data_IF_198698404184
#
_entry.id   IF_198698404184
#
_cell.length_a   1.000
_cell.length_b   1.000
_cell.length_c   1.000
_cell.angle_alpha   90.00
_cell.angle_beta   90.00
_cell.angle_gamma   90.00
#
_symmetry.space_group_name_H-M   'P 1'
#
loop_
_entity.id
_entity.type
_entity.pdbx_description
1 polymer ?
#
# COMPACT_ATOMS: atom_id res chain seq x y z
N UNK A 1 4.08 -6.56 11.32
CA UNK A 1 3.72 -5.00 10.94
C UNK A 1 4.70 -4.59 10.46
N UNK A 2 4.27 -4.85 8.87
CA UNK A 2 5.81 -4.26 7.22
C UNK A 2 5.19 -2.88 7.10
N UNK A 3 6.46 -1.81 6.99
CA UNK A 3 6.21 -0.58 6.97
C UNK A 3 6.84 -0.77 5.30
N UNK A 4 6.22 -0.16 4.15
CA UNK A 4 6.57 0.68 2.65
C UNK A 4 7.24 1.81 2.47
N UNK A 5 8.46 1.75 1.97
CA UNK A 5 8.66 3.04 0.75
C UNK A 5 8.92 2.26 -0.38
N UNK A 6 7.22 3.17 -0.96
CA UNK A 6 7.25 2.57 -2.54
C UNK A 6 7.82 4.07 -3.15
N UNK A 7 8.26 4.02 -4.35
CA UNK A 7 9.19 4.32 -5.36
C UNK A 7 8.71 4.15 -6.72
N UNK A 8 8.22 4.70 -7.64
CA UNK A 8 7.24 4.42 -8.77
C UNK A 8 7.90 5.79 -9.60
N UNK A 9 8.86 5.21 -11.01
CA UNK A 9 8.86 6.12 -12.05
C UNK A 9 8.54 5.56 -13.40
N UNK A 10 8.20 6.96 -14.56
CA UNK A 10 7.64 6.45 -15.78
C UNK A 10 6.25 6.27 -15.25
N UNK A 11 5.91 7.35 -14.22
CA UNK A 11 4.36 6.71 -13.78
C UNK A 11 3.51 8.12 -13.93
N UNK A 12 4.04 9.31 -14.64
CA UNK A 12 3.08 9.95 -15.39
C UNK A 12 1.49 9.38 -15.90
N UNK A 13 0.67 9.83 -14.80
CA UNK A 13 -1.00 9.39 -15.29
C UNK A 13 -1.43 8.60 -14.48
N UNK A 14 -0.78 7.46 -13.88
CA UNK A 14 -0.97 6.82 -12.56
C UNK A 14 -2.12 7.62 -11.47
N UNK A 15 -2.94 6.99 -11.06
CA UNK A 15 -3.60 7.48 -9.89
C UNK A 15 -3.06 6.47 -9.04
N UNK A 16 -2.59 7.45 -7.74
CA UNK A 16 -2.08 7.07 -6.49
C UNK A 16 -3.35 7.06 -5.50
N UNK A 17 -4.38 6.26 -5.05
CA UNK A 17 -5.04 6.24 -3.44
C UNK A 17 -4.55 5.58 -2.26
N UNK A 18 -4.67 6.48 -1.84
CA UNK A 18 -3.75 6.37 -0.12
C UNK A 18 -5.01 6.46 1.00
N UNK A 19 -5.13 5.86 1.21
CA UNK A 19 -6.42 5.96 2.68
C UNK A 19 -7.94 6.65 1.87
N UNK A 20 -8.01 8.32 2.46
CA UNK A 20 -9.28 9.01 1.61
C UNK A 20 -8.65 9.72 0.57
N UNK A 21 -7.18 9.83 0.24
CA UNK A 21 -6.58 10.10 -0.51
C UNK A 21 -6.72 9.97 -2.00
N UNK A 22 -6.91 10.82 -3.23
CA UNK A 22 -6.39 9.74 -4.82
C UNK A 22 -6.53 11.12 -5.53
N UNK A 23 -5.50 10.84 -6.08
CA UNK A 23 -4.69 11.67 -7.10
C UNK A 23 -3.92 11.43 -8.13
N UNK A 24 -3.94 12.01 -9.40
CA UNK A 24 -2.98 11.67 -10.91
C UNK A 24 -1.47 12.22 -10.45
N UNK A 25 -0.94 11.18 -10.38
CA UNK A 25 0.72 11.33 -10.15
C UNK A 25 1.75 12.01 -11.17
N UNK A 26 2.46 12.16 -11.08
CA UNK A 26 3.52 12.72 -12.01
C UNK A 26 4.48 11.48 -12.57
N UNK A 27 5.27 11.74 -12.81
CA UNK A 27 6.74 10.86 -14.04
C UNK A 27 7.23 10.07 -12.00
N UNK A 28 7.66 10.68 -11.06
CA UNK A 28 7.75 10.28 -10.53
C UNK A 28 7.40 10.09 -9.12
N UNK A 29 7.26 9.26 -8.19
CA UNK A 29 6.43 9.14 -7.01
C UNK A 29 7.06 8.35 -5.63
N UNK A 30 7.04 9.07 -4.76
CA UNK A 30 7.68 8.23 -3.60
C UNK A 30 7.04 8.70 -2.08
N UNK A 31 6.61 7.41 -1.38
CA UNK A 31 5.57 7.76 -0.38
C UNK A 31 5.88 6.45 0.14
N UNK A 32 6.19 7.18 1.66
CA UNK A 32 6.40 6.35 2.61
C UNK A 32 5.54 6.15 3.79
N UNK A 33 4.91 4.58 3.95
CA UNK A 33 3.85 4.45 4.78
C UNK A 33 3.74 3.25 5.93
N UNK A 34 3.86 3.52 7.26
CA UNK A 34 4.30 3.26 8.20
C UNK A 34 2.81 2.61 8.98
N UNK A 35 1.91 2.81 8.84
CA UNK A 35 0.58 2.28 9.16
C UNK A 35 -0.03 0.71 8.44
N UNK A 36 0.45 -0.14 8.98
CA UNK A 36 -0.43 -1.52 8.02
C UNK A 36 -1.17 -2.05 8.19
N UNK A 37 -2.31 -0.88 8.16
CA UNK A 37 -4.15 -0.94 8.60
C UNK A 37 -4.23 0.48 6.84
N UNK A 38 -3.18 1.46 6.68
CA UNK A 38 -3.32 2.37 6.13
C UNK A 38 -2.77 1.46 4.39
N UNK A 39 -5.04 1.36 3.92
CA UNK A 39 -4.91 0.78 2.45
C UNK A 39 -4.77 1.95 0.95
N UNK A 40 -3.69 1.38 0.44
CA UNK A 40 -3.01 2.38 -0.38
C UNK A 40 -2.85 1.37 -2.21
N UNK A 41 -2.68 2.42 -2.92
CA UNK A 41 -2.96 1.52 -4.28
C UNK A 41 -2.36 2.70 -5.47
N UNK A 42 -1.66 1.63 -6.74
CA UNK A 42 -1.30 2.86 -7.84
C UNK A 42 -2.28 1.72 -8.55
N UNK A 43 -2.77 2.95 -10.00
CA UNK A 43 -3.68 2.51 -10.76
C UNK A 43 -3.24 2.93 -12.29
N UNK A 44 -3.24 1.83 -13.12
CA UNK A 44 -2.75 2.70 -14.41
C UNK A 44 -3.05 3.92 -14.95
N UNK A 45 -4.62 4.01 -14.96
CA UNK A 45 -5.67 5.66 -14.51
C UNK A 45 -5.17 5.76 -16.57
N UNK A 46 -4.54 6.76 -15.80
CA UNK A 46 -4.31 7.60 -17.58
C UNK A 46 -2.77 7.55 -18.06
N UNK A 47 -2.19 6.82 -17.56
CA UNK A 47 -0.67 6.17 -17.81
C UNK A 47 -0.50 5.43 -18.94
N UNK A 48 0.45 6.03 -19.68
CA UNK A 48 0.35 5.45 -21.22
C UNK A 48 1.66 4.54 -21.46
N UNK A 49 2.38 4.91 -20.31
CA UNK A 49 3.67 4.09 -20.26
C UNK A 49 3.61 3.02 -20.40
N UNK A 50 4.66 1.77 -21.08
CA UNK A 50 4.69 0.70 -21.06
C UNK A 50 5.88 0.50 -20.09
N UNK A 51 6.55 1.00 -19.41
CA UNK A 51 7.95 0.54 -18.84
C UNK A 51 7.52 1.81 -17.39
N UNK A 52 6.69 1.24 -16.78
CA UNK A 52 6.47 1.61 -15.09
C UNK A 52 7.43 0.87 -14.21
N UNK A 53 8.33 1.33 -13.51
CA UNK A 53 9.44 0.85 -12.51
C UNK A 53 8.79 1.19 -11.40
N UNK A 54 8.64 -0.14 -10.90
CA UNK A 54 8.77 0.13 -8.76
C UNK A 54 9.78 -0.32 -8.11
N UNK A 55 9.55 0.29 -7.24
CA UNK A 55 10.99 -0.18 -6.18
C UNK A 55 9.95 -0.10 -5.19
N UNK A 56 9.91 -1.16 -4.06
CA UNK A 56 8.91 -1.23 -2.62
C UNK A 56 10.20 -2.02 -1.91
N UNK A 57 10.43 -1.02 -1.07
CA UNK A 57 11.33 -1.10 0.29
C UNK A 57 10.40 -1.38 1.30
N UNK A 58 10.17 -3.04 1.72
CA UNK A 58 9.68 -3.12 3.31
C UNK A 58 10.09 -3.52 4.37
N UNK A 59 10.26 -2.85 5.50
CA UNK A 59 11.09 -2.76 6.76
C UNK A 59 10.07 -2.72 7.69
N UNK A 60 11.10 -3.54 8.91
CA UNK A 60 10.21 -3.39 10.59
C UNK A 60 11.35 -3.01 11.39
N UNK A 61 11.03 -2.10 12.04
CA UNK A 61 12.15 -2.10 13.12
C UNK A 61 11.18 -2.41 14.56
N UNK A 62 10.57 -3.41 14.66
CA UNK A 62 10.08 -3.85 15.56
C UNK A 62 8.75 -3.15 16.38
N UNK A 63 8.81 -2.92 17.33
CA UNK A 63 7.12 -2.38 17.88
C UNK A 63 7.69 -0.92 18.08
N UNK A 64 8.04 0.05 17.32
CA UNK A 64 8.03 1.14 17.14
C UNK A 64 9.29 1.82 17.17
N UNK A 65 10.17 3.34 16.40
CA UNK A 65 11.17 3.69 16.89
C UNK A 65 10.51 4.84 17.97
N UNK A 66 9.90 4.13 19.24
CA UNK A 66 9.60 5.08 20.19
C UNK A 66 10.94 5.65 20.69
N UNK A 67 10.52 7.01 21.45
CA UNK A 67 11.95 7.32 22.25
C UNK A 67 12.05 6.60 23.57
N UNK A 68 11.29 5.71 23.94
CA UNK A 68 12.03 4.62 24.62
C UNK A 68 13.02 2.98 24.15
N UNK A 69 13.14 3.09 22.76
CA UNK A 69 13.75 1.98 22.17
C UNK A 69 15.38 2.48 22.02
N UNK A 70 16.31 1.59 22.51
CA UNK A 70 17.62 1.61 22.94
C UNK A 70 18.40 2.03 21.61
N UNK A 71 18.03 2.07 20.66
CA UNK A 71 18.81 2.38 19.42
C UNK A 71 17.74 4.12 18.94
N UNK A 72 17.19 3.48 18.82
CA UNK A 72 15.83 4.69 17.49
C UNK A 72 15.40 5.65 18.57
N UNK A 73 15.62 5.42 19.99
CA UNK A 73 14.95 6.34 20.86
C UNK A 73 16.06 7.61 20.85
N UNK A 74 17.67 7.19 20.56
CA UNK A 74 18.44 8.45 20.71
C UNK A 74 18.32 9.36 19.60
N UNK A 75 19.15 10.84 20.22
CA UNK A 75 18.59 11.66 19.18
C UNK A 75 18.86 11.63 17.98
N UNK A 76 20.27 11.11 17.63
CA UNK A 76 20.21 11.04 16.22
C UNK A 76 19.51 10.56 15.06
N UNK A 77 18.39 10.31 15.55
CA UNK A 77 16.80 9.63 15.25
C UNK A 77 15.71 10.51 15.40
N UNK A 78 15.90 11.56 15.84
CA UNK A 78 14.35 12.05 16.32
C UNK A 78 14.03 12.82 15.21
N UNK A 79 14.86 12.96 14.09
CA UNK A 79 13.90 13.50 12.68
C UNK A 79 13.00 12.62 12.07
N UNK A 80 13.99 11.11 11.90
CA UNK A 80 13.31 9.86 11.39
C UNK A 80 11.91 9.52 11.79
N UNK A 81 12.31 9.28 13.65
CA UNK A 81 11.32 9.10 14.32
C UNK A 81 9.90 10.00 13.82
N UNK A 82 9.86 11.11 13.88
CA UNK A 82 9.05 12.52 13.53
C UNK A 82 8.40 12.26 12.14
N UNK A 83 9.17 11.79 11.50
CA UNK A 83 8.52 11.46 9.95
C UNK A 83 8.26 9.80 9.93
N UNK A 84 8.26 9.10 10.11
CA UNK A 84 7.67 7.65 10.71
C UNK A 84 6.30 8.08 11.28
N UNK A 85 6.35 8.53 12.39
CA UNK A 85 5.02 9.17 12.46
C UNK A 85 3.93 10.21 12.05
N UNK A 86 4.89 10.99 10.91
CA UNK A 86 3.74 11.53 9.85
C UNK A 86 3.49 10.29 8.33
N UNK A 87 4.11 9.19 8.75
CA UNK A 87 4.15 8.29 7.62
C UNK A 87 3.29 7.68 7.80
N UNK A 88 2.57 6.89 8.83
CA UNK A 88 1.09 6.43 9.76
C UNK A 88 0.11 6.98 8.62
N UNK A 89 -0.07 8.28 8.12
CA UNK A 89 -0.89 8.41 7.30
C UNK A 89 -0.37 8.73 5.82
N UNK A 90 0.85 7.93 5.30
CA UNK A 90 1.47 8.07 3.98
C UNK A 90 1.64 9.54 3.97
N UNK A 91 3.40 9.35 3.51
CA UNK A 91 3.88 10.79 3.19
C UNK A 91 4.91 10.84 2.05
N UNK A 92 3.95 11.74 1.41
CA UNK A 92 3.97 12.08 -0.11
C UNK A 92 5.59 12.80 0.38
N UNK A 93 6.69 12.30 -0.85
CA UNK A 93 8.13 13.73 -0.92
C UNK A 93 8.20 14.05 -2.58
N UNK A 94 8.32 15.50 -2.07
CA UNK A 94 8.58 16.32 -3.29
C UNK A 94 9.75 15.96 -4.22
N UNK A 95 9.70 16.53 -5.64
CA UNK A 95 10.75 15.85 -6.96
C UNK A 95 11.89 16.13 -6.26
N UNK A 96 12.16 17.56 -5.28
CA UNK A 96 13.58 17.82 -4.86
C UNK A 96 14.05 17.01 -3.83
N UNK A 97 13.31 15.90 -3.05
CA UNK A 97 13.94 15.41 -1.89
C UNK A 97 13.79 14.03 -2.96
N UNK A 98 13.38 13.40 -4.02
CA UNK A 98 12.98 12.16 -4.61
C UNK A 98 14.55 12.11 -5.10
N UNK A 99 14.76 13.29 -5.91
CA UNK A 99 15.96 13.71 -6.82
C UNK A 99 17.27 13.12 -5.85
N UNK A 100 17.60 13.70 -4.38
CA UNK A 100 18.71 13.14 -3.21
C UNK A 100 18.77 12.22 -3.38
N UNK A 101 17.46 10.85 -3.39
CA UNK A 101 17.54 9.79 -2.59
C UNK A 101 17.94 8.91 -4.21
N UNK A 102 17.60 9.29 -5.53
CA UNK A 102 17.28 8.24 -6.57
C UNK A 102 18.23 7.39 -6.76
N UNK A 103 19.40 7.69 -7.01
CA UNK A 103 21.02 7.50 -6.88
C UNK A 103 20.89 5.73 -6.14
N UNK A 104 20.44 6.34 -4.49
CA UNK A 104 20.49 5.32 -3.67
C UNK A 104 19.43 4.30 -4.12
N UNK A 105 18.28 4.59 -3.92
CA UNK A 105 17.16 4.03 -4.44
C UNK A 105 17.34 3.11 -5.18
N UNK A 106 18.19 3.06 -6.69
CA UNK A 106 18.32 2.34 -7.63
C UNK A 106 19.20 1.28 -7.73
N UNK A 107 20.34 2.03 -6.61
CA UNK A 107 21.86 1.45 -6.05
C UNK A 107 21.02 0.10 -5.23
N UNK A 108 20.22 0.27 -4.34
CA UNK A 108 19.74 -0.56 -3.30
C UNK A 108 19.03 -2.45 -4.14
N UNK A 109 18.46 -1.90 -5.25
CA UNK A 109 18.23 -3.37 -6.21
C UNK A 109 19.10 -3.98 -6.28
N UNK A 110 20.47 -3.34 -5.97
CA UNK A 110 21.62 -4.15 -6.86
C UNK A 110 22.59 -4.96 -5.40
N UNK A 111 22.35 -4.21 -4.69
CA UNK A 111 23.35 -4.43 -2.92
C UNK A 111 22.76 -6.30 -2.64
N UNK A 112 23.68 -6.62 -2.70
CA UNK A 112 23.81 -7.75 -1.87
C UNK A 112 24.03 -7.89 -0.24
N UNK A 113 24.95 -7.51 -0.02
CA UNK A 113 25.28 -7.39 1.26
C UNK A 113 24.62 -6.69 1.96
N UNK A 114 23.65 -7.42 2.94
CA UNK A 114 22.59 -6.93 3.94
C UNK A 114 22.78 -5.74 4.74
N UNK A 115 24.42 -5.85 5.26
CA UNK A 115 24.80 -4.69 6.53
C UNK A 115 24.82 -3.24 5.49
N UNK A 116 25.34 -3.40 4.07
CA UNK A 116 25.57 -2.12 3.09
C UNK A 116 24.07 -2.24 2.73
N UNK A 117 23.00 -2.63 2.84
CA UNK A 117 22.11 -2.44 2.52
C UNK A 117 20.78 -1.49 3.75
N UNK A 118 20.90 -1.73 4.90
CA UNK A 118 20.49 -1.63 5.91
C UNK A 118 21.14 0.32 5.65
N UNK A 119 22.37 0.09 5.76
CA UNK A 119 23.12 1.67 6.67
C UNK A 119 22.68 2.14 4.78
N UNK A 120 22.64 1.83 3.72
CA UNK A 120 21.94 2.53 2.45
C UNK A 120 20.39 3.16 2.58
N UNK A 121 19.34 1.74 2.95
CA UNK A 121 18.30 2.31 3.90
C UNK A 121 18.40 3.73 4.95
N UNK A 122 18.92 3.51 6.16
CA UNK A 122 19.25 4.44 6.72
C UNK A 122 19.65 5.52 6.48
N UNK A 123 20.17 5.93 5.69
CA UNK A 123 20.81 6.72 4.89
C UNK A 123 19.92 7.61 4.04
N UNK A 124 19.17 6.92 3.25
CA UNK A 124 17.86 7.31 2.30
C UNK A 124 16.65 8.05 3.29
N UNK A 125 16.53 7.54 4.80
CA UNK A 125 15.46 7.60 5.82
C UNK A 125 16.17 8.77 6.42
N UNK A 126 17.21 8.78 6.62
CA UNK A 126 17.62 10.35 7.16
C UNK A 126 17.78 11.27 5.96
N UNK A 127 18.17 11.30 4.78
CA UNK A 127 17.41 12.41 4.13
C UNK A 127 16.20 12.46 3.61
N UNK A 128 15.40 11.65 3.71
CA UNK A 128 13.43 11.88 3.62
C UNK A 128 13.22 12.93 4.82
N UNK A 129 13.97 12.25 5.98
CA UNK A 129 13.44 12.85 7.11
C UNK A 129 13.83 14.35 7.75
N UNK A 130 14.69 15.02 6.42
CA UNK A 130 14.94 16.44 6.52
C UNK A 130 14.12 17.15 5.43
N UNK A 131 13.37 16.46 4.73
CA UNK A 131 12.41 16.97 3.58
C UNK A 131 11.77 18.27 3.75
N UNK A 132 11.89 19.27 2.88
CA UNK A 132 10.99 20.38 2.88
C UNK A 132 9.90 19.88 2.05
N UNK A 133 8.49 20.09 2.54
CA UNK A 133 7.91 19.82 1.40
C UNK A 133 6.76 18.77 1.21
N UNK A 134 7.34 17.91 1.95
CA UNK A 134 7.06 16.53 2.33
C UNK A 134 5.73 16.47 2.77
N UNK A 135 4.59 15.95 2.56
CA UNK A 135 2.95 16.30 3.33
C UNK A 135 2.39 14.69 3.35
N UNK A 136 1.60 14.74 4.17
CA UNK A 136 0.42 13.46 4.40
C UNK A 136 -0.59 13.66 3.48
N UNK A 137 -1.09 12.43 3.18
CA UNK A 137 -2.03 12.02 2.17
C UNK A 137 -3.25 11.88 2.35
N UNK A 138 -3.35 10.92 4.07
CA UNK A 138 -4.57 10.21 4.29
C UNK A 138 -4.94 11.72 5.32
N UNK A 139 -6.14 11.84 5.49
CA UNK A 139 -6.56 12.90 6.44
C UNK A 139 -6.54 12.05 8.03
N UNK A 140 -6.70 13.28 8.70
CA UNK A 140 -6.41 12.82 10.17
C UNK A 140 -7.44 12.01 10.65
N UNK A 141 -8.86 12.69 9.97
CA UNK A 141 -10.13 11.67 10.18
C UNK A 141 -10.16 10.53 9.84
N UNK A 142 -9.61 9.69 9.08
CA UNK A 142 -9.02 9.06 8.31
C UNK A 142 -8.18 8.19 9.42
N UNK A 143 -7.26 8.46 9.41
CA UNK A 143 -6.09 8.17 10.70
C UNK A 143 -6.67 8.04 11.74
N UNK A 144 -7.91 8.69 12.85
CA UNK A 144 -8.28 8.65 13.84
C UNK A 144 -9.91 7.71 14.11
N UNK A 145 -10.17 7.96 13.08
CA UNK A 145 -11.34 6.81 12.84
C UNK A 145 -10.55 5.35 13.50
N UNK A 146 -8.84 5.59 13.71
CA UNK A 146 -8.79 4.08 14.30
C UNK A 146 -8.64 4.22 15.65
N UNK A 147 -10.05 4.88 16.72
CA UNK A 147 -9.58 4.73 18.12
C UNK A 147 -11.25 4.66 18.80
N UNK A 148 -11.90 4.56 18.24
CA UNK A 148 -13.38 4.40 19.14
C UNK A 148 -13.98 2.58 18.37
N UNK A 149 -14.79 2.41 19.57
CA UNK A 149 -15.22 1.43 19.50
C UNK A 149 -16.09 0.97 18.16
N UNK A 150 -16.77 1.76 17.49
CA UNK A 150 -17.31 1.73 15.78
C UNK A 150 -15.51 1.15 14.91
N UNK A 151 -15.23 2.04 15.39
CA UNK A 151 -13.94 1.29 14.50
C UNK A 151 -13.33 -0.02 14.69
N UNK A 152 -13.00 -0.32 16.25
CA UNK A 152 -13.10 -1.67 16.44
C UNK A 152 -13.69 -2.61 15.47
N UNK A 153 -15.00 -2.25 15.25
CA UNK A 153 -15.59 -3.51 14.38
C UNK A 153 -15.63 -3.71 12.94
N UNK A 154 -14.93 -2.26 12.38
CA UNK A 154 -14.93 -1.99 11.23
C UNK A 154 -13.19 -2.74 10.63
N UNK A 155 -12.36 -2.78 12.05
CA UNK A 155 -11.05 -3.53 11.19
C UNK A 155 -11.10 -4.44 11.71
N UNK A 156 -12.18 -5.26 12.53
CA UNK A 156 -12.07 -6.50 12.77
C UNK A 156 -12.55 -7.41 11.26
N UNK A 157 -13.81 -6.56 10.80
CA UNK A 157 -14.18 -7.07 9.73
C UNK A 157 -13.05 -6.95 8.38
N UNK A 158 -12.62 -5.36 8.44
CA UNK A 158 -11.46 -5.27 7.64
C UNK A 158 -10.22 -6.54 7.60
N UNK A 159 -9.68 -6.91 8.63
CA UNK A 159 -9.06 -7.80 9.06
C UNK A 159 -9.36 -9.49 8.48
N UNK A 160 -10.82 -9.74 8.94
CA UNK A 160 -11.22 -10.87 8.13
C UNK A 160 -11.40 -11.12 6.92
N UNK A 161 -11.73 -10.30 6.19
CA UNK A 161 -12.14 -9.53 4.80
C UNK A 161 -10.41 -9.99 4.19
N UNK A 162 -9.20 -9.25 5.04
CA UNK A 162 -7.80 -9.35 4.05
C UNK A 162 -7.67 -10.66 4.45
N UNK A 163 -7.79 -11.65 5.86
CA UNK A 163 -7.42 -13.12 5.87
C UNK A 163 -8.26 -13.82 5.23
N UNK A 164 -9.46 -14.00 4.96
CA UNK A 164 -9.95 -14.35 3.82
C UNK A 164 -10.75 -14.40 2.55
N UNK A 165 -9.78 -13.20 2.43
CA UNK A 165 -10.17 -12.67 0.46
C UNK A 165 -10.77 -13.96 -0.59
N UNK A 166 -9.59 -15.04 -0.36
CA UNK A 166 -9.67 -16.14 -1.33
C UNK A 166 -10.62 -17.30 -1.10
N UNK A 167 -11.57 -16.88 -0.17
CA UNK A 167 -12.65 -17.99 0.34
C UNK A 167 -14.16 -16.84 -0.05
N UNK A 168 -14.94 -17.80 -0.05
CA UNK A 168 -16.55 -17.09 0.09
C UNK A 168 -17.24 -16.60 1.21
N UNK A 169 -16.68 -15.15 0.94
CA UNK A 169 -17.25 -13.93 2.36
C UNK A 169 -18.69 -14.06 2.38
N UNK A 170 -19.42 -14.38 3.51
CA UNK A 170 -21.02 -14.09 3.16
C UNK A 170 -21.16 -12.92 4.28
N UNK A 171 -22.36 -12.22 3.27
CA UNK A 171 -22.83 -10.99 4.35
C UNK A 171 -22.81 -11.17 5.87
N UNK A 172 -23.70 -12.24 6.21
CA UNK A 172 -24.66 -12.53 7.31
C UNK A 172 -22.81 -12.89 8.23
N UNK A 173 -22.05 -13.32 7.69
CA UNK A 173 -20.80 -13.73 8.30
C UNK A 173 -20.10 -12.37 8.95
N UNK A 174 -20.01 -11.60 7.76
CA UNK A 174 -19.41 -9.83 8.32
C UNK A 174 -20.29 -9.46 9.14
N UNK A 175 -21.14 -9.43 8.79
CA UNK A 175 -22.45 -8.11 9.75
C UNK A 175 -22.46 -9.29 10.92
N UNK A 176 -22.67 -9.76 11.42
CA UNK A 176 -22.27 -11.20 13.04
C UNK A 176 -20.89 -10.58 13.57
N UNK A 177 -20.02 -10.59 12.68
CA UNK A 177 -18.89 -9.98 13.48
C UNK A 177 -18.66 -8.87 13.97
N UNK A 178 -19.46 -7.69 13.13
CA UNK A 178 -19.78 -6.24 13.82
C UNK A 178 -20.79 -6.30 14.71
N UNK A 179 -21.89 -7.33 15.17
CA UNK A 179 -22.88 -7.43 15.99
C UNK A 179 -23.85 -6.46 15.35
N UNK A 180 -24.37 -6.80 14.12
CA UNK A 180 -25.09 -5.95 13.28
C UNK A 180 -25.98 -6.93 12.74
N UNK A 181 -27.31 -6.51 11.79
CA UNK A 181 -28.34 -7.08 11.15
C UNK A 181 -27.26 -6.69 9.53
N UNK A 182 -27.44 -7.83 8.55
CA UNK A 182 -26.65 -7.24 7.27
C UNK A 182 -27.10 -5.78 6.70
N UNK A 183 -28.43 -5.48 6.55
CA UNK A 183 -28.70 -4.12 6.16
C UNK A 183 -28.20 -2.88 6.74
N UNK A 184 -28.24 -3.38 8.37
CA UNK A 184 -27.50 -1.85 9.23
C UNK A 184 -26.07 -2.08 8.82
N UNK A 185 -25.71 -3.73 8.73
CA UNK A 185 -23.91 -3.91 8.67
C UNK A 185 -23.47 -2.81 7.16
N UNK A 186 -24.08 -3.30 6.14
CA UNK A 186 -24.08 -2.49 4.71
C UNK A 186 -23.64 -1.20 4.95
N UNK A 187 -24.85 0.02 5.57
CA UNK A 187 -24.57 1.28 5.87
C UNK A 187 -23.72 1.54 6.20
N UNK A 188 -23.37 0.82 7.93
CA UNK A 188 -22.56 1.10 8.87
C UNK A 188 -20.74 1.04 8.24
N UNK A 189 -20.69 -0.17 6.91
CA UNK A 189 -19.88 -0.26 6.10
C UNK A 189 -19.44 0.76 5.36
N UNK A 190 -20.80 0.90 4.49
CA UNK A 190 -20.12 2.32 3.80
C UNK A 190 -19.77 3.67 4.58
N UNK A 191 -20.28 3.99 5.48
CA UNK A 191 -20.55 5.09 5.76
C UNK A 191 -18.75 5.12 6.93
N UNK A 192 -18.49 4.64 7.26
CA UNK A 192 -17.05 4.22 7.84
C UNK A 192 -16.06 3.68 7.15
N UNK A 193 -15.84 3.69 5.52
CA UNK A 193 -14.92 2.94 4.72
C UNK A 193 -15.35 3.95 3.62
N UNK A 194 -16.14 4.63 3.14
CA UNK A 194 -16.38 5.63 2.02
C UNK A 194 -17.18 4.43 0.76
N UNK A 195 -16.96 3.23 0.80
CA UNK A 195 -17.08 2.16 0.13
C UNK A 195 -18.28 1.35 0.29
N UNK A 196 -18.70 0.80 -0.72
CA UNK A 196 -19.78 -0.39 -0.73
C UNK A 196 -18.59 -1.73 -0.43
N UNK A 197 -19.46 -2.82 0.34
CA UNK A 197 -18.61 -3.92 0.42
C UNK A 197 -18.28 -4.84 -0.21
N UNK A 198 -19.10 -4.79 -1.24
CA UNK A 198 -18.57 -5.63 -2.54
C UNK A 198 -17.63 -4.63 -3.15
N UNK A 199 -17.62 -3.61 -3.78
CA UNK A 199 -16.05 -2.92 -3.81
C UNK A 199 -15.24 -2.73 -3.13
N UNK A 200 -15.29 -2.88 -2.14
CA UNK A 200 -14.01 -2.98 -1.10
C UNK A 200 -13.16 -4.54 -1.33
N UNK A 201 -14.24 -5.48 -1.20
CA UNK A 201 -13.88 -7.07 -1.69
C UNK A 201 -12.86 -6.83 -2.92
N UNK A 202 -13.56 -6.46 -4.19
CA UNK A 202 -13.01 -6.33 -5.26
C UNK A 202 -11.71 -5.69 -5.35
N UNK A 203 -11.60 -4.84 -4.75
CA UNK A 203 -10.24 -4.02 -4.24
C UNK A 203 -9.08 -4.49 -4.15
N UNK A 204 -9.48 -5.63 -2.34
CA UNK A 204 -8.74 -6.18 -2.22
C UNK A 204 -7.72 -7.35 -2.55
N UNK A 205 -9.14 -8.37 -3.15
CA UNK A 205 -8.81 -9.02 -4.27
C UNK A 205 -7.66 -8.65 -5.74
N UNK A 206 -8.51 -7.60 -6.34
CA UNK A 206 -7.66 -6.90 -7.12
C UNK A 206 -6.20 -6.52 -6.99
N UNK A 207 -5.86 -6.19 -5.89
CA UNK A 207 -4.58 -5.71 -5.03
C UNK A 207 -3.88 -6.71 -4.88
N UNK A 208 -3.76 -7.89 -4.24
CA UNK A 208 -3.94 -9.30 -3.92
C UNK A 208 -3.09 -9.79 -5.72
N UNK A 209 -3.96 -9.98 -6.98
CA UNK A 209 -3.97 -10.48 -7.89
C UNK A 209 -3.07 -9.14 -8.56
N UNK A 210 -2.95 -7.84 -8.40
CA UNK A 210 -1.15 -7.40 -9.29
C UNK A 210 -0.68 -7.65 -8.40
N UNK A 211 -0.29 -7.64 -7.00
CA UNK A 211 0.96 -7.85 -6.58
C UNK A 211 1.70 -9.63 -7.05
N UNK A 212 0.33 -10.44 -7.56
CA UNK A 212 0.90 -12.23 -7.24
C UNK A 212 1.42 -11.84 -9.11
N UNK A 213 1.13 -10.64 -9.55
CA UNK A 213 1.01 -10.73 -11.28
C UNK A 213 2.38 -10.18 -11.43
N UNK A 214 2.94 -9.40 -10.74
CA UNK A 214 4.53 -8.63 -10.53
C UNK A 214 5.36 -9.48 -9.83
N UNK A 215 4.96 -10.03 -8.55
CA UNK A 215 5.92 -10.94 -7.72
C UNK A 215 6.05 -12.69 -7.93
N UNK A 216 5.30 -12.87 -9.11
CA UNK A 216 5.27 -14.38 -9.21
C UNK A 216 5.55 -14.43 -11.13
N UNK A 217 5.82 -15.95 -10.92
CA UNK A 217 5.66 -16.69 -11.78
C UNK A 217 4.14 -17.54 -12.49
N UNK A 218 3.48 -17.63 -11.22
CA UNK A 218 1.96 -17.91 -11.48
C UNK A 218 1.46 -17.70 -12.52
N UNK A 219 0.67 -18.59 -13.14
CA UNK A 219 -0.24 -18.86 -14.34
C UNK A 219 -1.25 -17.61 -14.16
N UNK A 220 -1.94 -17.13 -14.72
CA UNK A 220 -3.32 -15.77 -14.71
C UNK A 220 -3.87 -16.82 -14.00
N UNK A 221 -4.49 -17.96 -14.58
CA UNK A 221 -5.57 -18.93 -13.92
C UNK A 221 -4.97 -19.08 -12.39
N UNK A 222 -4.10 -19.36 -12.01
CA UNK A 222 -3.80 -19.81 -10.86
C UNK A 222 -3.82 -18.80 -9.68
N UNK A 223 -3.13 -17.60 -10.43
CA UNK A 223 -3.60 -15.94 -9.72
C UNK A 223 -5.23 -15.94 -9.45
N UNK A 224 -5.99 -16.05 -10.07
CA UNK A 224 -7.13 -15.45 -10.52
C UNK A 224 -8.24 -16.87 -9.20
N UNK A 225 -7.82 -18.00 -9.13
CA UNK A 225 -8.24 -18.71 -8.53
C UNK A 225 -8.16 -18.48 -6.87
N UNK A 226 -6.29 -18.37 -6.40
CA UNK A 226 -6.21 -17.78 -5.05
C UNK A 226 -6.83 -16.53 -5.00
N UNK A 227 -7.37 -15.25 -6.27
CA UNK A 227 -7.65 -14.01 -5.69
C UNK A 227 -9.46 -14.44 -5.35
N UNK A 228 -10.05 -15.93 -5.39
CA UNK A 228 -11.23 -15.94 -4.84
C UNK A 228 -11.82 -15.76 -6.39
N UNK A 229 -11.67 -15.89 -7.32
CA UNK A 229 -12.54 -15.94 -8.33
C UNK A 229 -12.60 -17.80 -9.29
N UNK A 230 -14.02 -18.05 -9.01
CA UNK A 230 -14.00 -19.52 -9.69
C UNK A 230 -14.21 -18.85 -11.29
N UNK A 231 -13.91 -18.43 -11.51
CA UNK A 231 -14.04 -17.80 -13.15
C UNK A 231 -13.48 -16.73 -14.27
N UNK A 232 -12.37 -16.91 -14.80
CA UNK A 232 -11.56 -16.35 -15.67
C UNK A 232 -12.35 -15.21 -16.57
N UNK A 233 -13.18 -15.41 -16.92
CA UNK A 233 -14.11 -14.53 -17.50
C UNK A 233 -14.20 -13.11 -16.74
N UNK A 234 -14.63 -13.54 -15.76
CA UNK A 234 -15.28 -12.69 -14.76
C UNK A 234 -14.13 -11.75 -14.07
N UNK A 235 -12.82 -12.91 -13.79
CA UNK A 235 -12.03 -11.91 -13.26
C UNK A 235 -10.92 -10.73 -14.04
N UNK A 236 -10.69 -11.36 -15.43
CA UNK A 236 -10.24 -10.45 -16.53
C UNK A 236 -11.25 -9.06 -16.80
N UNK A 237 -12.43 -9.48 -16.39
CA UNK A 237 -13.33 -8.26 -17.22
C UNK A 237 -13.46 -7.43 -15.64
N UNK A 238 -13.15 -7.74 -14.58
CA UNK A 238 -13.31 -7.28 -13.35
C UNK A 238 -11.47 -6.25 -13.30
N UNK A 239 -10.39 -7.20 -13.19
CA UNK A 239 -9.28 -6.94 -13.17
C UNK A 239 -9.35 -5.77 -14.37
N UNK A 240 -9.46 -5.97 -15.65
CA UNK A 240 -9.38 -5.03 -16.85
C UNK A 240 -10.07 -3.47 -16.45
N UNK A 241 -11.19 -3.80 -15.69
CA UNK A 241 -12.07 -2.26 -15.17
C UNK A 241 -11.63 -1.84 -14.06
N UNK A 242 -10.54 -2.17 -13.18
CA UNK A 242 -9.95 -1.56 -12.01
C UNK A 242 -8.41 -1.45 -12.01
N UNK A 243 -7.92 -1.84 -13.07
CA UNK A 243 -6.38 -1.61 -13.47
C UNK A 243 -6.04 -1.01 -14.71
N UNK A 244 -7.50 -0.60 -15.31
CA UNK A 244 -6.76 -0.34 -17.02
C UNK A 244 -6.27 -0.93 -17.95
N UNK A 245 -5.91 -2.34 -17.82
CA UNK A 245 -5.40 -3.17 -19.13
C UNK A 245 -5.51 -4.69 -18.33
N UNK A 246 -5.23 -5.55 -19.17
CA UNK A 246 -5.45 -6.99 -18.63
C UNK A 246 -4.73 -7.68 -17.92
N UNK A 247 -5.04 -8.60 -17.07
CA UNK A 247 -3.97 -9.03 -16.08
C UNK A 247 -2.57 -9.11 -16.79
N UNK A 248 -2.17 -9.85 -18.18
CA UNK A 248 -1.24 -9.98 -19.38
C UNK A 248 -0.54 -8.48 -19.31
N UNK A 249 -1.13 -7.76 -19.93
CA UNK A 249 -0.99 -6.29 -19.92
C UNK A 249 -0.28 -5.79 -18.83
N UNK A 250 -0.78 -5.98 -17.45
CA UNK A 250 -0.41 -5.38 -16.56
C UNK A 250 1.17 -6.30 -15.84
N UNK A 251 1.23 -7.60 -15.74
CA UNK A 251 2.57 -8.22 -16.36
C UNK A 251 3.53 -8.02 -16.76
N UNK A 252 3.31 -7.68 -18.11
CA UNK A 252 4.38 -7.25 -18.85
C UNK A 252 4.39 -5.95 -18.95
N UNK A 253 3.60 -4.88 -18.30
CA UNK A 253 4.34 -3.50 -18.34
C UNK A 253 4.98 -3.21 -16.89
N UNK A 254 4.76 -3.95 -15.93
CA UNK A 254 5.36 -3.71 -14.38
C UNK A 254 6.65 -4.51 -14.29
N UNK A 255 7.38 -4.27 -14.26
CA UNK A 255 9.12 -4.14 -13.91
C UNK A 255 9.37 -3.62 -12.15
N UNK A 256 8.87 -4.57 -11.37
CA UNK A 256 9.06 -4.60 -10.19
C UNK A 256 10.71 -5.41 -9.24
N UNK A 257 11.09 -4.14 -8.94
CA UNK A 257 12.58 -4.35 -7.47
C UNK A 257 12.17 -4.82 -6.63
N UNK A 258 11.97 -5.60 -5.89
CA UNK A 258 11.34 -5.58 -4.59
C UNK A 258 13.19 -6.03 -3.43
N UNK A 259 13.63 -4.68 -2.98
CA UNK A 259 14.39 -4.92 -1.72
C UNK A 259 13.98 -5.19 -0.13
N UNK A 260 14.44 -6.13 0.14
CA UNK A 260 13.74 -6.72 2.04
C UNK A 260 15.57 -6.07 2.81
N UNK A 261 15.05 -5.35 3.99
CA UNK A 261 16.32 -4.96 4.45
C UNK A 261 15.98 -5.38 5.78
#
# INVERSE_FOLDING_TARGET
DVFELNFVENAAGVKRTVGDNSEVIGDFDLVLITSPTLEHVWEQHECKSEDIREITIQFNFGAGMTETDQFFGKTPFESIRRMMKEAQKGLAFPMTTIMKVYDKLDEMSRITDRFRALMQFLDILHTLSLSTGAHTLATTSYAKVNIEDDSRRVLRVKKYISDNYMYELRLKTLADLANMSESAFCRFFKLHTGRRLSDYIIDIRMGHAARMLVDTTETIAEISFKCGYNNMSNFNRIFKRKKGCSPTEFRNNYHKIKVIV
#
